data_IF_319797803648
#
_entry.id   IF_319797803648
#
_cell.length_a   1.000
_cell.length_b   1.000
_cell.length_c   1.000
_cell.angle_alpha   90.00
_cell.angle_beta   90.00
_cell.angle_gamma   90.00
#
_symmetry.space_group_name_H-M   'P 1'
#
loop_
_entity.id
_entity.type
_entity.pdbx_description
1 polymer ?
#
# COMPACT_ATOMS: atom_id res chain seq x y z
N UNK A 1 12.00 -8.87 8.88
CA UNK A 1 12.36 -7.86 8.31
C UNK A 1 12.78 -7.45 6.54
N UNK A 2 12.29 -7.14 5.87
CA UNK A 2 12.30 -6.78 4.25
C UNK A 2 13.78 -5.43 4.31
N UNK A 3 14.47 -5.74 3.66
CA UNK A 3 15.61 -4.31 3.47
C UNK A 3 15.54 -4.25 2.14
N UNK A 4 16.05 -3.26 1.56
CA UNK A 4 16.08 -2.83 0.27
C UNK A 4 16.89 -1.78 0.30
N UNK A 5 17.56 -1.55 -0.80
CA UNK A 5 18.22 -0.49 -0.90
C UNK A 5 17.74 0.33 -1.97
N UNK A 6 17.34 0.18 -2.81
CA UNK A 6 16.07 1.01 -4.15
C UNK A 6 14.73 0.31 -3.89
N UNK A 7 14.19 0.70 -4.30
CA UNK A 7 12.50 0.33 -3.88
C UNK A 7 12.08 -0.48 -5.37
N UNK A 8 11.17 -1.43 -5.17
CA UNK A 8 11.31 -2.30 -6.45
C UNK A 8 9.70 -2.90 -6.33
N UNK A 9 9.09 -2.77 -6.82
CA UNK A 9 7.49 -3.21 -5.97
C UNK A 9 7.13 -4.04 -6.31
N UNK A 10 7.20 -5.28 -7.72
CA UNK A 10 7.53 -6.86 -7.39
C UNK A 10 7.74 -7.30 -6.60
N UNK A 11 8.94 -6.77 -6.12
CA UNK A 11 9.66 -7.49 -5.17
C UNK A 11 9.08 -6.97 -3.67
N UNK A 12 8.48 -6.07 -3.37
CA UNK A 12 7.69 -6.03 -2.17
C UNK A 12 6.29 -6.63 -2.26
N UNK A 13 5.73 -6.63 -2.84
CA UNK A 13 4.50 -7.53 -3.74
C UNK A 13 4.81 -8.96 -3.17
N UNK A 14 5.92 -9.56 -3.84
CA UNK A 14 6.34 -10.72 -3.58
C UNK A 14 6.25 -11.19 -2.22
N UNK A 15 7.49 -9.88 -1.21
CA UNK A 15 7.23 -10.10 -0.10
C UNK A 15 6.18 -10.24 0.44
N UNK A 16 5.04 -9.35 0.32
CA UNK A 16 3.44 -9.32 1.10
C UNK A 16 2.90 -10.59 1.08
N UNK A 17 3.29 -11.07 -0.10
CA UNK A 17 2.64 -12.56 -0.74
C UNK A 17 3.37 -13.68 0.05
N UNK A 18 4.43 -14.08 0.40
CA UNK A 18 5.05 -14.87 0.86
C UNK A 18 5.27 -14.93 2.47
N UNK A 19 5.05 -13.23 2.88
CA UNK A 19 4.84 -12.95 4.55
C UNK A 19 3.46 -13.60 4.98
N UNK A 20 2.22 -13.57 4.34
CA UNK A 20 0.73 -13.76 4.47
C UNK A 20 0.44 -12.35 5.03
N UNK A 21 0.98 -11.18 4.34
CA UNK A 21 0.42 -9.89 5.09
C UNK A 21 -0.93 -9.83 5.32
N UNK A 22 -1.72 -9.27 6.33
CA UNK A 22 -3.02 -9.32 6.23
C UNK A 22 -3.38 -7.65 6.00
N UNK A 23 -2.54 -7.01 6.39
CA UNK A 23 -3.04 -5.70 6.77
C UNK A 23 -1.88 -4.84 6.22
N UNK A 24 -1.88 -4.10 4.83
CA UNK A 24 -0.28 -3.09 4.44
C UNK A 24 -0.95 -1.64 3.82
N UNK A 25 0.19 -0.92 5.19
CA UNK A 25 0.30 0.37 4.84
C UNK A 25 1.44 0.94 4.49
N UNK A 26 1.46 1.93 3.73
CA UNK A 26 2.17 3.02 2.56
C UNK A 26 2.14 4.09 2.08
N UNK A 27 2.97 5.23 2.24
CA UNK A 27 2.28 6.51 1.89
C UNK A 27 2.20 6.47 0.38
N UNK A 28 1.26 7.31 -0.21
CA UNK A 28 0.33 7.43 -1.07
C UNK A 28 1.61 7.48 -2.46
N UNK A 29 3.08 7.65 -2.26
CA UNK A 29 3.88 7.66 -3.32
C UNK A 29 4.31 6.37 -3.67
N UNK A 30 3.94 5.20 -2.35
CA UNK A 30 4.63 3.81 -2.44
C UNK A 30 2.93 3.02 -3.46
N UNK A 31 1.94 3.77 -3.15
CA UNK A 31 1.12 3.31 -3.86
C UNK A 31 0.80 3.48 -5.36
N UNK A 32 1.44 4.66 -5.96
CA UNK A 32 1.55 5.36 -7.43
C UNK A 32 2.43 4.35 -7.74
N UNK A 33 3.72 3.89 -6.81
CA UNK A 33 4.80 3.04 -7.95
C UNK A 33 4.10 1.65 -8.00
N UNK A 34 3.43 1.39 -6.98
CA UNK A 34 3.01 -0.09 -7.36
C UNK A 34 1.75 -0.24 -8.40
N UNK A 35 1.20 0.90 -8.23
CA UNK A 35 -0.36 0.83 -9.42
C UNK A 35 0.81 1.32 -11.06
N UNK A 36 1.78 1.83 -11.16
CA UNK A 36 2.46 1.98 -12.05
C UNK A 36 3.86 0.62 -12.64
N UNK A 37 3.57 -0.03 -11.92
CA UNK A 37 4.52 -1.24 -11.66
C UNK A 37 3.52 -2.43 -12.08
N UNK A 38 2.68 -1.98 -12.45
CA UNK A 38 0.97 -3.36 -12.16
C UNK A 38 0.93 -3.75 -10.88
N UNK A 39 -0.03 -3.61 -10.16
CA UNK A 39 -0.58 -4.39 -8.87
C UNK A 39 -0.95 -5.92 -9.08
N UNK A 40 -1.21 -6.51 -10.24
CA UNK A 40 -1.75 -7.60 -10.01
C UNK A 40 -2.29 -8.24 -9.09
N UNK A 41 -2.44 -9.26 -9.09
CA UNK A 41 -3.30 -9.85 -8.06
C UNK A 41 -3.62 -9.57 -6.93
N UNK A 42 -4.94 -9.01 -6.24
CA UNK A 42 -4.81 -8.79 -4.66
C UNK A 42 -3.83 -10.10 -4.11
N UNK A 43 -2.80 -9.73 -3.07
CA UNK A 43 -2.65 -11.15 -2.10
C UNK A 43 -3.22 -11.34 -1.41
N UNK A 44 -3.55 -12.55 -1.76
CA UNK A 44 -4.79 -13.72 -0.72
C UNK A 44 -4.84 -13.31 0.61
N UNK A 45 -4.14 -13.15 1.41
CA UNK A 45 -3.85 -12.78 3.10
C UNK A 45 -4.24 -11.32 3.07
N UNK A 46 -4.42 -10.74 1.99
CA UNK A 46 -4.01 -8.84 2.57
C UNK A 46 -6.16 -8.54 2.15
N UNK A 47 -6.18 -8.10 3.80
CA UNK A 47 -7.45 -7.34 4.08
C UNK A 47 -8.28 -6.46 4.10
N UNK A 48 -6.53 -5.41 3.90
CA UNK A 48 -6.77 -3.80 5.02
C UNK A 48 -5.55 -3.86 3.92
N UNK A 49 -5.66 -2.06 3.71
CA UNK A 49 -5.01 -1.56 2.98
C UNK A 49 -5.31 0.39 3.35
N UNK A 50 -3.81 0.50 3.69
CA UNK A 50 -4.02 1.99 4.24
C UNK A 50 -2.83 2.85 3.56
N UNK A 51 -3.43 4.43 3.39
CA UNK A 51 -2.05 5.34 2.93
C UNK A 51 -1.87 6.55 4.10
N UNK A 52 -0.80 7.48 4.46
CA UNK A 52 -0.35 8.12 5.37
C UNK A 52 0.58 8.69 4.77
N UNK A 53 0.73 10.13 5.69
CA UNK A 53 1.74 10.76 5.56
C UNK A 53 2.31 11.85 4.12
N UNK A 54 1.01 11.46 3.57
CA UNK A 54 1.03 12.56 1.94
C UNK A 54 -0.15 12.64 1.84
N UNK A 55 -0.64 13.82 0.82
CA UNK A 55 -2.04 13.62 0.54
C UNK A 55 -2.39 12.46 -0.70
N UNK A 56 -3.74 11.61 0.07
CA UNK A 56 -4.06 10.81 -0.97
C UNK A 56 -5.29 11.41 -1.99
N UNK A 57 -4.45 10.90 -3.23
CA UNK A 57 -5.34 11.15 -4.28
C UNK A 57 -7.00 10.16 -4.31
N UNK A 58 -7.83 10.74 -5.19
CA UNK A 58 -8.83 9.77 -5.24
C UNK A 58 -8.45 8.58 -6.48
N UNK A 59 -7.75 9.02 -7.57
CA UNK A 59 -7.47 8.15 -8.78
C UNK A 59 -6.56 6.95 -8.15
N UNK A 60 -5.88 7.26 -7.07
CA UNK A 60 -4.91 6.09 -6.30
C UNK A 60 -5.89 5.39 -5.75
N UNK A 61 -6.76 5.98 -4.85
CA UNK A 61 -8.23 4.96 -3.65
C UNK A 61 -8.92 4.23 -5.37
N UNK A 62 -9.24 4.53 -6.18
CA UNK A 62 -10.15 4.25 -7.57
C UNK A 62 -9.13 3.11 -8.33
N UNK A 63 -8.07 3.25 -8.23
CA UNK A 63 -7.35 1.69 -9.14
C UNK A 63 -6.90 1.11 -8.06
N UNK A 64 -6.48 1.06 -7.01
CA UNK A 64 -6.78 0.10 -5.79
C UNK A 64 -8.31 -0.68 -5.91
N UNK A 65 -9.08 0.23 -5.55
CA UNK A 65 -10.44 -0.19 -5.50
C UNK A 65 -10.72 -1.24 -6.47
N UNK A 66 -10.60 -1.29 -8.16
CA UNK A 66 -10.59 -1.45 -9.27
C UNK A 66 -9.81 -3.22 -9.19
N UNK A 67 -8.43 -2.71 -8.43
CA UNK A 67 -7.79 -4.08 -8.80
C UNK A 67 -7.74 -5.13 -7.87
N UNK A 68 -8.10 -4.59 -6.94
CA UNK A 68 -8.36 -5.66 -5.07
C UNK A 68 -9.68 -5.65 -4.53
N UNK A 69 -10.57 -4.80 -5.02
CA UNK A 69 -11.82 -4.28 -4.39
C UNK A 69 -11.51 -4.25 -2.62
N UNK A 70 -10.63 -3.43 -2.58
CA UNK A 70 -10.09 -2.63 -1.25
C UNK A 70 -10.14 -0.94 -1.56
N UNK A 71 -10.35 -0.91 -0.31
CA UNK A 71 -10.36 1.07 -0.38
C UNK A 71 -9.33 1.50 0.57
N UNK A 72 -8.21 2.43 0.33
CA UNK A 72 -7.33 3.19 0.84
C UNK A 72 -7.98 3.20 1.69
N UNK A 73 -8.00 3.09 3.26
CA UNK A 73 -7.86 4.63 4.58
C UNK A 73 -6.89 5.41 4.86
N UNK A 74 -7.41 6.51 4.36
CA UNK A 74 -6.63 7.57 5.17
C UNK A 74 -6.17 7.95 5.98
N UNK A 75 -5.09 7.97 6.73
CA UNK A 75 -4.45 8.08 8.00
C UNK A 75 -3.77 9.47 8.20
N UNK A 76 -4.18 10.42 9.20
CA UNK A 76 -3.65 11.58 9.29
C UNK A 76 -2.80 11.68 10.69
N UNK A 77 -1.78 12.02 10.87
CA UNK A 77 -0.91 12.53 12.38
C UNK A 77 0.43 13.03 11.53
N UNK A 78 0.97 13.27 13.01
CA UNK A 78 2.75 13.72 12.43
C UNK A 78 3.44 13.42 13.71
N UNK A 79 5.00 13.53 13.77
CA UNK A 79 5.72 12.61 14.45
C UNK A 79 5.56 12.58 16.28
N UNK A 80 4.79 13.65 16.48
CA UNK A 80 4.31 14.12 17.69
C UNK A 80 3.27 13.53 18.48
N UNK A 81 2.89 12.32 17.86
CA UNK A 81 1.17 12.24 17.44
C UNK A 81 1.15 11.18 17.50
N UNK A 82 0.07 10.18 17.66
CA UNK A 82 -0.77 8.89 17.23
C UNK A 82 -1.67 9.72 15.97
N UNK A 83 -1.52 8.58 15.27
CA UNK A 83 -2.85 7.93 13.96
C UNK A 83 -4.25 8.78 14.90
N UNK A 84 -4.64 9.77 14.48
CA UNK A 84 -6.40 10.47 14.64
C UNK A 84 -7.04 9.92 14.16
#
# INVERSE_FOLDING_TARGET
VYNYGRFQATALLDQIRRAGVSTFCAPPTVWRMLIQSDLGERPEGLREVLGAGEPLNPEVIGAVERAWGLTIRDGFGQTETTLQ
#
